data_IF_609490398202
#
_entry.id   IF_609490398202
#
_cell.length_a   1.000
_cell.length_b   1.000
_cell.length_c   1.000
_cell.angle_alpha   90.00
_cell.angle_beta   90.00
_cell.angle_gamma   90.00
#
_symmetry.space_group_name_H-M   'P 1'
#
loop_
_entity.id
_entity.type
_entity.pdbx_description
1 polymer ?
#
# COMPACT_ATOMS: atom_id res chain seq x y z
N UNK A 1 17.07 -6.05 -28.34
CA UNK A 1 17.01 -3.99 -27.74
C UNK A 1 16.85 -4.88 -26.36
N UNK A 2 17.96 -3.83 -25.66
CA UNK A 2 17.95 -4.09 -23.85
C UNK A 2 16.90 -4.56 -22.96
N UNK A 3 16.88 -5.87 -22.39
CA UNK A 3 16.29 -6.22 -21.44
C UNK A 3 17.01 -5.55 -19.98
N UNK A 4 16.72 -3.68 -19.78
CA UNK A 4 17.51 -3.01 -18.60
C UNK A 4 16.33 -3.84 -17.47
N UNK A 5 16.66 -5.03 -16.71
CA UNK A 5 16.49 -5.32 -15.88
C UNK A 5 16.36 -4.25 -14.18
N UNK A 6 14.47 -4.03 -14.39
CA UNK A 6 14.62 -2.40 -13.67
C UNK A 6 14.63 -3.07 -12.33
N UNK A 7 15.43 -2.04 -11.23
CA UNK A 7 16.20 -2.64 -10.14
C UNK A 7 14.91 -2.77 -9.23
N UNK A 8 15.14 -3.60 -8.17
CA UNK A 8 13.92 -3.87 -7.28
C UNK A 8 13.58 -3.22 -6.40
N UNK A 9 14.11 -2.01 -6.23
CA UNK A 9 13.54 -1.13 -5.19
C UNK A 9 12.68 -0.14 -6.34
N UNK A 10 13.03 0.13 -7.63
CA UNK A 10 11.81 0.41 -8.38
C UNK A 10 11.04 -0.22 -8.70
N UNK A 11 10.64 -1.48 -8.79
CA UNK A 11 9.43 -2.53 -8.29
C UNK A 11 8.82 -2.27 -7.43
N UNK A 12 9.56 -2.31 -6.04
CA UNK A 12 8.45 -1.98 -5.16
C UNK A 12 8.06 -1.07 -4.86
N UNK A 13 8.79 0.28 -5.32
CA UNK A 13 8.26 1.61 -5.33
C UNK A 13 6.93 1.78 -6.61
N UNK A 14 6.61 0.89 -7.21
CA UNK A 14 5.83 0.93 -8.43
C UNK A 14 4.38 -0.02 -7.86
N UNK A 15 4.42 -0.80 -7.19
CA UNK A 15 3.68 -1.75 -5.89
C UNK A 15 3.44 -0.79 -5.22
N UNK A 16 3.92 0.01 -4.60
CA UNK A 16 3.56 1.02 -3.65
C UNK A 16 2.83 2.04 -4.29
N UNK A 17 1.13 1.91 -4.97
CA UNK A 17 0.63 2.81 -5.26
C UNK A 17 0.63 3.93 -4.19
N UNK A 18 2.15 5.12 -4.29
CA UNK A 18 1.91 5.96 -3.36
C UNK A 18 0.68 7.12 -3.95
N UNK A 19 -0.10 7.35 -4.72
CA UNK A 19 -0.76 8.25 -5.12
C UNK A 19 -2.33 7.77 -4.31
N UNK A 20 -2.35 6.35 -3.72
CA UNK A 20 -3.51 6.34 -2.64
C UNK A 20 -3.36 5.88 -1.09
N UNK A 21 -2.05 5.94 -0.82
CA UNK A 21 -1.41 6.40 0.47
C UNK A 21 -1.28 7.75 0.77
N UNK A 22 -1.44 8.76 -0.30
CA UNK A 22 -1.09 10.38 -0.16
C UNK A 22 -2.70 10.57 0.83
N UNK A 23 -3.65 9.73 0.15
CA UNK A 23 -4.92 9.85 0.88
C UNK A 23 -5.36 9.85 2.36
N UNK A 24 -4.57 8.61 2.48
CA UNK A 24 -4.72 7.91 4.37
C UNK A 24 -3.72 8.47 5.18
N UNK A 25 -2.80 9.30 4.78
CA UNK A 25 -1.59 10.47 5.56
C UNK A 25 -2.40 10.95 6.42
N UNK A 26 -3.21 12.04 6.02
CA UNK A 26 -3.67 12.87 6.70
C UNK A 26 -4.33 12.62 7.93
N UNK A 27 -5.25 11.38 7.88
CA UNK A 27 -6.36 10.67 8.65
C UNK A 27 -5.06 9.90 9.63
N UNK A 28 -4.04 9.40 9.75
CA UNK A 28 -3.18 8.86 10.46
C UNK A 28 -2.27 10.05 11.48
N UNK A 29 -2.08 10.94 10.57
CA UNK A 29 -1.47 12.37 11.30
C UNK A 29 -2.76 12.93 12.22
N UNK A 30 -3.93 13.19 11.59
CA UNK A 30 -4.83 13.61 12.60
C UNK A 30 -5.17 13.06 14.46
N UNK A 31 -4.47 11.19 14.02
CA UNK A 31 -4.93 10.39 14.74
C UNK A 31 -3.65 10.36 15.77
N UNK A 32 -2.78 10.86 15.41
CA UNK A 32 -1.19 10.68 15.73
C UNK A 32 -0.99 12.10 16.82
N UNK A 33 -1.26 13.02 16.25
CA UNK A 33 -1.56 14.61 16.77
C UNK A 33 -2.78 14.36 18.47
N UNK A 34 -3.92 13.94 17.80
CA UNK A 34 -5.17 13.63 18.96
C UNK A 34 -4.47 12.57 19.86
N UNK A 35 -3.81 11.70 19.80
CA UNK A 35 -2.92 10.65 20.73
C UNK A 35 -1.90 11.14 21.18
N UNK A 36 -1.14 12.25 20.84
CA UNK A 36 -0.30 13.14 21.98
C UNK A 36 -0.73 14.26 22.18
N UNK A 37 -2.22 14.84 22.42
CA UNK A 37 -2.07 15.91 22.71
C UNK A 37 -1.23 16.98 22.41
N UNK A 38 -0.72 16.94 21.23
CA UNK A 38 0.43 17.95 21.00
C UNK A 38 1.26 17.79 19.91
N UNK A 39 2.33 17.79 19.64
CA UNK A 39 2.97 17.87 18.78
C UNK A 39 3.75 15.86 19.10
N UNK A 40 3.42 15.03 18.25
CA UNK A 40 3.96 13.32 18.07
C UNK A 40 5.20 13.75 18.12
N UNK A 41 5.80 14.52 17.50
CA UNK A 41 7.50 14.65 17.42
C UNK A 41 7.74 13.86 16.05
N UNK A 42 9.11 14.19 15.17
CA UNK A 42 9.52 13.72 14.02
C UNK A 42 9.73 12.16 14.05
N UNK A 43 10.13 11.84 15.27
CA UNK A 43 10.31 9.82 15.04
C UNK A 43 9.07 9.36 15.03
N UNK A 44 7.95 9.83 15.59
CA UNK A 44 6.53 9.47 15.88
C UNK A 44 6.15 9.68 14.33
N UNK A 45 5.99 10.54 13.69
CA UNK A 45 5.82 11.16 12.29
C UNK A 45 6.42 10.12 11.67
N UNK A 46 7.84 9.61 11.29
CA UNK A 46 7.89 8.71 10.42
C UNK A 46 7.53 7.58 10.82
N UNK A 47 7.29 6.93 11.94
CA UNK A 47 6.67 5.67 12.50
C UNK A 47 5.78 5.02 12.09
N UNK A 48 4.64 6.23 12.12
CA UNK A 48 3.14 6.78 11.51
C UNK A 48 3.03 6.29 9.75
N UNK A 49 3.79 6.90 9.45
CA UNK A 49 4.07 6.93 8.34
C UNK A 49 4.29 5.44 7.33
N UNK A 50 5.92 5.53 8.31
CA UNK A 50 6.25 3.79 7.92
C UNK A 50 4.78 2.72 8.14
N UNK A 51 4.40 3.08 9.19
CA UNK A 51 3.79 1.69 9.51
C UNK A 51 2.16 1.92 8.77
N UNK A 52 1.90 3.33 8.14
CA UNK A 52 0.58 3.08 7.15
C UNK A 52 0.71 2.95 5.55
N UNK A 53 1.99 2.98 5.15
CA UNK A 53 2.49 2.57 3.92
C UNK A 53 2.52 0.79 4.03
N UNK A 54 3.12 0.37 4.91
CA UNK A 54 3.01 -1.14 4.94
C UNK A 54 1.70 -1.74 5.05
N UNK A 55 0.96 -1.09 6.45
CA UNK A 55 -0.32 -1.70 6.24
C UNK A 55 -1.27 -1.34 5.24
N UNK A 56 -1.15 -0.75 4.59
CA UNK A 56 -1.64 -0.21 3.29
C UNK A 56 -1.52 -1.55 2.52
N UNK A 57 -0.69 -1.73 1.82
CA UNK A 57 0.46 -2.84 1.35
C UNK A 57 0.20 -4.00 1.44
N UNK A 58 -0.16 -4.53 2.39
CA UNK A 58 -0.47 -5.64 3.21
C UNK A 58 -1.87 -5.86 3.26
N UNK A 59 -2.79 -4.72 3.23
CA UNK A 59 -4.28 -5.21 3.47
C UNK A 59 -4.29 -5.57 1.59
N UNK A 60 -3.96 -4.44 0.64
CA UNK A 60 -3.79 -4.79 -0.36
C UNK A 60 -3.16 -5.97 -1.51
N UNK A 61 -1.95 -6.70 -0.62
CA UNK A 61 -2.09 -8.02 -0.94
C UNK A 61 -2.82 -9.25 -0.65
N UNK A 62 -3.59 -9.13 0.87
CA UNK A 62 -4.26 -9.79 1.32
C UNK A 62 -5.58 -9.83 0.58
N UNK A 63 -5.86 -8.48 0.59
CA UNK A 63 -7.58 -8.67 -0.27
C UNK A 63 -7.03 -9.48 -1.57
N UNK A 64 -6.21 -9.06 -2.06
CA UNK A 64 -5.60 -10.19 -3.79
C UNK A 64 -5.58 -11.72 -3.28
N UNK A 65 -4.83 -12.40 -2.18
CA UNK A 65 -4.74 -13.23 -1.86
C UNK A 65 -5.78 -13.91 -1.57
N UNK A 66 -6.81 -13.91 -1.01
CA UNK A 66 -8.12 -14.12 0.03
C UNK A 66 -9.10 -13.94 -1.44
N UNK A 67 -9.14 -12.55 -1.83
CA UNK A 67 -10.58 -12.78 -2.67
C UNK A 67 -9.75 -13.45 -3.89
N UNK A 68 -8.78 -14.45 -4.85
CA UNK A 68 -8.54 -14.69 -5.61
C UNK A 68 -8.83 -15.75 -6.26
N UNK A 69 -9.65 -16.32 -5.40
CA UNK A 69 -11.03 -17.97 -5.62
C UNK A 69 -12.35 -16.83 -6.13
N UNK A 70 -12.67 -15.68 -5.14
CA UNK A 70 -13.97 -15.37 -5.26
C UNK A 70 -13.80 -14.21 -6.56
N UNK A 71 -12.83 -13.61 -6.69
CA UNK A 71 -12.51 -12.50 -8.33
C UNK A 71 -12.23 -13.51 -9.44
N UNK A 72 -12.08 -14.62 -9.24
CA UNK A 72 -11.80 -15.42 -10.48
C UNK A 72 -13.49 -15.92 -11.14
N UNK A 73 -14.62 -15.76 -10.09
CA UNK A 73 -15.40 -16.01 -9.93
C UNK A 73 -16.77 -15.28 -10.63
N UNK A 74 -16.51 -13.94 -10.25
CA UNK A 74 -17.14 -12.45 -11.11
C UNK A 74 -16.75 -12.48 -12.61
N UNK A 75 -17.65 -12.28 -13.41
CA UNK A 75 -17.52 -11.93 -14.80
C UNK A 75 -16.81 -10.78 -14.27
N UNK A 76 -17.36 -9.35 -13.62
CA UNK A 76 -16.87 -8.66 -13.56
C UNK A 76 -15.53 -7.90 -13.34
N UNK A 77 -14.75 -9.17 -12.57
CA UNK A 77 -13.40 -8.86 -12.04
C UNK A 77 -12.65 -9.59 -13.00
N UNK A 78 -12.90 -10.60 -13.74
CA UNK A 78 -12.10 -12.13 -14.25
C UNK A 78 -10.70 -11.26 -15.38
N UNK A 79 -10.88 -10.26 -15.56
CA UNK A 79 -9.99 -9.29 -16.49
C UNK A 79 -8.78 -8.22 -15.76
N UNK A 80 -8.98 -9.15 -14.54
CA UNK A 80 -7.80 -8.15 -13.41
C UNK A 80 -6.40 -8.79 -13.74
N UNK A 81 -5.38 -8.08 -13.38
CA UNK A 81 -4.31 -8.78 -13.73
C UNK A 81 -3.90 -9.38 -12.62
N UNK A 82 -4.36 -10.51 -12.09
CA UNK A 82 -3.50 -11.30 -11.40
C UNK A 82 -2.11 -11.89 -12.31
N UNK A 83 -1.35 -11.13 -11.24
CA UNK A 83 0.21 -12.40 -11.67
C UNK A 83 -0.34 -13.46 -11.49
N UNK A 84 -0.44 -14.39 -13.02
CA UNK A 84 -0.50 -15.93 -12.81
C UNK A 84 0.58 -16.19 -13.09
N UNK A 85 1.49 -16.35 -11.93
CA UNK A 85 2.60 -16.37 -11.47
C UNK A 85 4.02 -15.33 -11.04
#
# INVERSE_FOLDING_TARGET
MSTVAVPLPRKLASLVRIEHTVFALPFAYVGAFLAADGWPGLGDMLWVTVAMVGARTLAMALNRLVDAEIDARNPRTASRELPSG
#
